data_IF_383212131441
#
_entry.id   IF_383212131441
#
_cell.length_a   1.000
_cell.length_b   1.000
_cell.length_c   1.000
_cell.angle_alpha   90.00
_cell.angle_beta   90.00
_cell.angle_gamma   90.00
#
_symmetry.space_group_name_H-M   'P 1'
#
loop_
_entity.id
_entity.type
_entity.pdbx_description
1 polymer ?
#
# COMPACT_ATOMS: atom_id res chain seq x y z
N UNK A 1 8.20 -45.82 16.34
CA UNK A 1 7.04 -46.63 16.91
C UNK A 1 6.36 -46.21 17.96
N UNK A 2 4.89 -45.54 17.94
CA UNK A 2 4.20 -45.05 18.99
C UNK A 2 3.35 -46.82 19.10
N UNK A 3 3.29 -46.96 20.07
CA UNK A 3 2.35 -47.85 20.78
C UNK A 3 1.20 -47.67 21.88
N UNK A 4 0.30 -47.25 20.60
CA UNK A 4 -1.17 -47.42 20.65
C UNK A 4 -2.14 -46.69 19.45
N UNK A 5 -2.07 -46.90 18.69
CA UNK A 5 -2.83 -46.72 17.34
C UNK A 5 -2.21 -47.12 15.82
N UNK A 6 -3.46 -47.30 14.70
CA UNK A 6 -2.88 -47.09 13.40
C UNK A 6 -3.41 -46.08 12.86
N UNK A 7 -1.98 -45.39 11.85
CA UNK A 7 -2.33 -44.10 11.49
C UNK A 7 -2.47 -44.66 9.90
N UNK A 8 -3.16 -43.66 8.91
CA UNK A 8 -3.00 -43.45 7.71
C UNK A 8 -2.05 -42.58 7.01
N UNK A 9 -1.92 -42.69 6.14
CA UNK A 9 -0.70 -41.20 5.33
C UNK A 9 -1.63 -41.59 4.21
N UNK A 10 -1.18 -40.13 3.11
CA UNK A 10 -1.51 -39.75 2.18
C UNK A 10 0.00 -39.46 1.04
N UNK A 11 -0.52 -39.80 -0.03
CA UNK A 11 0.99 -39.27 -0.91
C UNK A 11 1.17 -37.68 -0.56
N UNK A 12 2.33 -37.01 -0.89
CA UNK A 12 1.95 -35.59 -1.34
C UNK A 12 1.23 -35.03 -1.82
N UNK A 13 0.48 -33.67 -1.76
CA UNK A 13 -0.85 -33.25 -2.09
C UNK A 13 -1.84 -33.75 -1.71
N UNK A 14 -1.84 -34.59 -0.55
CA UNK A 14 -3.19 -35.44 -0.34
C UNK A 14 -3.38 -35.43 1.58
N UNK A 15 -4.43 -35.09 1.81
CA UNK A 15 -4.89 -35.04 3.02
C UNK A 15 -5.31 -35.88 3.63
N UNK A 16 -5.22 -36.31 4.79
CA UNK A 16 -6.25 -37.34 5.51
C UNK A 16 -7.95 -37.07 5.46
N UNK A 17 -8.84 -37.95 4.49
CA UNK A 17 -10.39 -37.83 4.74
C UNK A 17 -10.85 -37.74 6.22
N UNK A 18 -11.94 -37.03 6.49
CA UNK A 18 -12.63 -37.33 7.87
C UNK A 18 -13.28 -38.47 7.97
N UNK A 19 -13.06 -39.81 7.70
CA UNK A 19 -13.57 -41.51 7.57
C UNK A 19 -11.81 -42.06 7.99
N UNK A 20 -10.91 -41.02 7.87
CA UNK A 20 -9.81 -41.53 8.73
C UNK A 20 -9.06 -42.78 7.81
N UNK A 21 -9.76 -43.00 6.71
CA UNK A 21 -8.67 -43.94 6.03
C UNK A 21 -8.82 -43.44 4.11
N UNK A 22 -9.88 -42.55 3.35
CA UNK A 22 -9.30 -42.33 2.60
C UNK A 22 -8.38 -40.83 2.15
N UNK A 23 -7.91 -40.92 1.19
CA UNK A 23 -7.12 -39.73 0.55
C UNK A 23 -7.59 -38.61 0.05
N UNK A 24 -8.15 -37.39 0.38
CA UNK A 24 -8.46 -36.73 -0.34
C UNK A 24 -7.56 -35.51 -1.03
N UNK A 25 -7.38 -34.54 -1.89
CA UNK A 25 -6.72 -33.36 -2.33
C UNK A 25 -6.65 -32.48 -1.39
N UNK A 26 -5.25 -32.30 -1.57
CA UNK A 26 -5.05 -31.21 -0.05
C UNK A 26 -5.13 -29.62 -0.78
N UNK A 27 -6.22 -29.16 -1.43
CA UNK A 27 -6.31 -27.60 -1.88
C UNK A 27 -5.25 -26.80 -0.98
N UNK A 28 -4.02 -26.54 -1.74
CA UNK A 28 -2.86 -25.45 -1.11
C UNK A 28 -3.53 -24.09 -1.83
N UNK A 29 -4.52 -23.45 -2.36
CA UNK A 29 -4.70 -22.57 -2.80
C UNK A 29 -5.53 -21.62 -1.59
N UNK A 30 -6.28 -22.76 -0.52
CA UNK A 30 -7.00 -22.77 0.66
C UNK A 30 -6.14 -22.20 2.00
N UNK A 31 -5.04 -21.76 1.70
CA UNK A 31 -4.16 -21.40 2.33
C UNK A 31 -3.23 -20.10 2.21
N UNK A 32 -3.22 -19.28 2.52
CA UNK A 32 -2.66 -17.75 2.18
C UNK A 32 -1.25 -17.86 2.29
N UNK A 33 -0.83 -17.42 1.21
CA UNK A 33 0.78 -17.51 0.47
C UNK A 33 1.15 -18.44 -0.07
N UNK A 34 0.40 -19.33 -0.88
CA UNK A 34 0.52 -20.89 -1.51
C UNK A 34 1.48 -20.37 -3.12
N UNK A 35 0.77 -18.69 -3.24
CA UNK A 35 1.36 -18.62 -4.81
C UNK A 35 1.15 -16.41 -4.01
N UNK A 36 1.84 -15.98 -5.32
CA UNK A 36 2.16 -14.85 -5.06
C UNK A 36 0.96 -14.07 -5.34
N UNK A 37 0.08 -14.58 -6.11
CA UNK A 37 -1.06 -13.75 -7.29
C UNK A 37 -1.64 -15.08 -6.81
N UNK A 38 -2.23 -15.17 -8.47
CA UNK A 38 -3.29 -15.44 -8.45
C UNK A 38 -2.51 -17.46 -8.11
N UNK A 39 -3.98 -18.50 -7.59
CA UNK A 39 -3.83 -19.79 -7.50
C UNK A 39 -4.75 -20.62 -8.02
N UNK A 40 -4.30 -21.91 -8.56
CA UNK A 40 -5.55 -22.79 -8.88
C UNK A 40 -4.82 -23.93 -8.44
N UNK A 41 -5.93 -24.57 -7.74
CA UNK A 41 -5.86 -25.89 -7.12
C UNK A 41 -5.87 -26.94 -8.09
N UNK A 42 -5.02 -27.85 -8.60
CA UNK A 42 -5.45 -29.60 -9.21
C UNK A 42 -5.38 -30.49 -8.94
N UNK A 43 -5.46 -31.69 -8.65
CA UNK A 43 -5.77 -32.61 -8.24
C UNK A 43 -4.18 -33.63 -7.94
N UNK A 44 -3.79 -33.22 -6.94
CA UNK A 44 -2.21 -33.52 -6.09
C UNK A 44 -1.48 -32.55 -6.35
N UNK A 45 -1.42 -31.39 -6.35
CA UNK A 45 -0.72 -30.56 -6.38
C UNK A 45 -1.34 -28.89 -7.28
N UNK A 46 -1.05 -27.82 -6.99
CA UNK A 46 -1.51 -26.90 -7.34
C UNK A 46 -0.51 -25.81 -8.84
N UNK A 47 -1.31 -25.11 -9.21
CA UNK A 47 -0.17 -24.11 -10.01
C UNK A 47 -0.57 -22.47 -9.69
N UNK A 48 0.58 -22.00 -10.10
CA UNK A 48 0.55 -20.37 -9.70
C UNK A 48 0.50 -20.00 -11.07
N UNK A 49 -0.10 -18.44 -11.24
CA UNK A 49 -0.21 -17.70 -12.37
C UNK A 49 -0.16 -16.49 -11.54
N UNK A 50 0.37 -15.30 -12.82
CA UNK A 50 0.24 -13.87 -12.58
C UNK A 50 -0.39 -12.72 -13.28
N UNK A 51 -1.13 -11.49 -12.51
CA UNK A 51 -1.46 -10.89 -13.53
C UNK A 51 -1.15 -10.25 -14.41
N UNK A 52 -1.98 -9.70 -14.87
CA UNK A 52 -1.39 -8.72 -16.50
C UNK A 52 -0.08 -7.82 -16.24
N UNK A 53 0.80 -7.86 -16.70
CA UNK A 53 2.26 -7.07 -16.10
C UNK A 53 3.05 -7.53 -15.21
N UNK A 54 2.85 -8.85 -15.26
CA UNK A 54 3.58 -9.58 -13.86
C UNK A 54 4.27 -11.07 -14.97
N UNK A 55 5.15 -11.61 -14.12
CA UNK A 55 5.73 -12.51 -14.73
C UNK A 55 6.31 -13.53 -13.53
N UNK A 56 5.89 -14.79 -14.14
CA UNK A 56 5.76 -16.11 -13.29
C UNK A 56 7.46 -16.30 -12.66
N UNK A 57 8.19 -16.45 -11.72
CA UNK A 57 9.35 -16.64 -11.37
C UNK A 57 9.81 -18.04 -11.87
N UNK A 58 11.05 -18.54 -11.84
CA UNK A 58 11.66 -19.67 -11.92
C UNK A 58 11.10 -20.93 -10.64
N UNK A 59 11.17 -20.10 -9.24
CA UNK A 59 10.35 -20.93 -8.60
C UNK A 59 8.62 -21.49 -8.86
N UNK A 60 8.46 -20.99 -9.85
CA UNK A 60 6.41 -21.35 -10.18
C UNK A 60 5.95 -20.77 -8.89
N UNK A 61 6.43 -19.58 -8.48
CA UNK A 61 5.38 -19.47 -6.82
C UNK A 61 5.34 -17.81 -7.36
N UNK A 62 6.60 -17.30 -7.48
CA UNK A 62 6.52 -15.30 -7.42
C UNK A 62 6.46 -15.31 -8.99
N UNK A 63 5.89 -13.93 -8.73
CA UNK A 63 5.49 -12.99 -9.76
C UNK A 63 6.23 -12.00 -9.24
N UNK A 64 6.64 -11.21 -10.88
CA UNK A 64 7.82 -10.04 -10.64
C UNK A 64 7.05 -8.96 -12.18
N UNK A 65 6.81 -7.66 -11.41
CA UNK A 65 6.22 -6.73 -12.59
C UNK A 65 7.29 -7.00 -13.72
N UNK A 66 7.04 -6.94 -14.71
CA UNK A 66 7.18 -7.24 -16.23
C UNK A 66 8.37 -5.75 -16.74
N UNK A 67 9.26 -5.54 -16.85
CA UNK A 67 9.88 -4.25 -16.83
C UNK A 67 10.52 -3.90 -18.11
N UNK A 68 9.65 -3.07 -19.09
CA UNK A 68 9.75 -2.89 -19.95
C UNK A 68 10.82 -1.55 -20.64
N UNK A 69 11.48 -1.51 -21.84
CA UNK A 69 12.51 -0.43 -22.19
C UNK A 69 11.56 0.84 -21.60
N UNK A 70 11.76 1.76 -20.47
CA UNK A 70 11.69 2.79 -19.99
C UNK A 70 11.00 2.96 -18.42
N UNK A 71 10.86 1.72 -18.40
CA UNK A 71 9.86 1.70 -16.56
C UNK A 71 11.13 2.03 -15.94
N UNK A 72 10.64 3.18 -14.88
CA UNK A 72 11.61 3.05 -13.62
C UNK A 72 11.34 2.19 -12.83
N UNK A 73 12.61 2.04 -12.24
CA UNK A 73 12.51 0.90 -11.31
C UNK A 73 11.70 1.47 -9.53
N UNK A 74 11.17 -0.10 -9.00
CA UNK A 74 10.60 0.54 -8.02
C UNK A 74 11.13 1.24 -6.69
N UNK A 75 10.53 2.15 -6.14
CA UNK A 75 11.18 2.74 -5.06
C UNK A 75 10.43 3.19 -4.24
N UNK A 76 10.86 3.07 -2.40
CA UNK A 76 10.55 3.42 -1.48
C UNK A 76 10.48 4.63 -0.93
N UNK A 77 9.16 5.43 -1.08
CA UNK A 77 9.18 6.68 -0.43
C UNK A 77 9.30 6.79 1.08
N UNK A 78 9.86 7.22 1.72
CA UNK A 78 9.49 7.24 3.47
C UNK A 78 9.46 8.91 4.00
N UNK A 79 8.66 9.14 4.73
CA UNK A 79 8.04 10.16 5.63
C UNK A 79 9.05 10.04 6.57
N UNK A 80 10.50 10.69 7.06
CA UNK A 80 10.68 10.48 8.28
C UNK A 80 9.87 11.66 9.32
N UNK A 81 10.50 12.18 10.78
CA UNK A 81 10.42 13.09 11.55
C UNK A 81 10.58 14.16 10.84
N UNK A 82 11.58 14.50 10.48
CA UNK A 82 12.49 15.94 9.94
C UNK A 82 12.36 15.82 8.23
N UNK A 83 12.11 14.76 7.70
CA UNK A 83 12.79 14.34 6.60
C UNK A 83 11.78 13.64 5.38
N UNK A 84 11.92 13.89 3.92
CA UNK A 84 11.66 12.60 2.90
C UNK A 84 12.42 12.16 2.42
N UNK A 85 12.43 10.56 2.68
CA UNK A 85 13.40 9.69 2.34
C UNK A 85 12.77 9.15 0.70
N UNK A 86 13.93 8.90 0.06
CA UNK A 86 13.89 7.57 -1.14
C UNK A 86 14.50 6.75 -1.58
N UNK A 87 14.63 6.16 -1.81
CA UNK A 87 15.69 4.62 -1.77
C UNK A 87 14.97 3.52 -2.65
N UNK A 88 15.99 2.68 -3.61
CA UNK A 88 15.74 1.44 -4.00
C UNK A 88 14.86 0.28 -3.41
N UNK A 89 14.51 -0.81 -3.64
CA UNK A 89 13.85 -1.79 -3.17
C UNK A 89 15.21 -2.57 -2.69
N UNK A 90 16.45 -2.42 -3.00
CA UNK A 90 17.91 -2.95 -2.78
C UNK A 90 18.14 -2.47 -2.00
N UNK A 91 17.84 -0.96 -1.14
CA UNK A 91 18.81 0.06 -0.32
C UNK A 91 19.39 0.72 -0.65
N UNK A 92 19.79 1.15 -2.32
CA UNK A 92 20.69 1.47 -2.67
C UNK A 92 20.01 2.81 -3.07
N UNK A 93 20.66 4.04 -3.51
CA UNK A 93 20.15 5.08 -3.76
C UNK A 93 19.33 6.07 -2.57
N UNK A 94 20.06 5.77 -1.22
CA UNK A 94 19.01 6.36 -0.10
C UNK A 94 19.45 8.17 -0.08
N UNK A 95 18.65 8.90 -0.82
CA UNK A 95 19.02 10.49 -0.65
C UNK A 95 17.55 10.93 0.33
N UNK A 96 18.46 12.44 1.14
CA UNK A 96 16.85 12.91 1.18
C UNK A 96 16.32 13.59 0.08
N UNK A 97 15.35 13.98 -0.23
CA UNK A 97 14.29 14.57 -1.04
C UNK A 97 14.31 16.25 -0.77
N UNK A 98 13.92 15.92 1.01
CA UNK A 98 13.49 17.77 1.71
C UNK A 98 13.89 17.44 3.01
N UNK A 99 14.55 18.62 3.33
CA UNK A 99 14.49 18.52 5.17
C UNK A 99 12.86 19.14 5.43
N UNK A 100 12.93 18.98 6.27
CA UNK A 100 11.10 19.35 6.97
C UNK A 100 11.87 19.84 8.16
N UNK A 101 11.04 20.72 9.15
CA UNK A 101 11.42 21.35 10.57
C UNK A 101 10.51 20.64 10.73
N UNK A 102 11.43 20.17 12.05
CA UNK A 102 11.02 19.25 12.66
C UNK A 102 9.64 19.15 13.86
N UNK A 103 8.78 19.93 13.56
CA UNK A 103 7.63 20.00 14.63
C UNK A 103 6.39 19.68 13.90
N UNK A 104 6.09 18.26 13.70
CA UNK A 104 4.39 17.92 13.05
C UNK A 104 4.34 16.47 13.01
N UNK A 105 3.26 16.02 12.86
CA UNK A 105 2.91 15.20 11.85
C UNK A 105 3.37 15.08 10.32
N UNK A 106 3.63 13.73 9.60
CA UNK A 106 3.93 13.84 8.47
C UNK A 106 3.13 13.30 7.23
N UNK A 107 2.56 13.32 7.02
CA UNK A 107 1.65 12.30 5.91
C UNK A 107 2.04 12.64 4.53
N UNK A 108 2.30 11.70 3.32
CA UNK A 108 2.76 11.61 2.52
C UNK A 108 1.80 10.36 1.22
N UNK A 109 1.80 10.89 0.48
CA UNK A 109 1.04 9.91 -0.84
C UNK A 109 2.05 10.54 -2.12
N UNK A 110 1.68 9.43 -2.93
CA UNK A 110 2.15 9.86 -4.47
C UNK A 110 1.09 9.85 -5.78
N UNK A 111 0.77 10.91 -6.02
CA UNK A 111 0.25 10.73 -7.63
C UNK A 111 0.91 10.30 -8.76
N UNK A 112 0.43 9.55 -8.98
CA UNK A 112 0.83 8.48 -10.16
C UNK A 112 0.79 8.88 -11.46
N UNK A 113 -0.44 9.65 -12.14
CA UNK A 113 -0.31 10.58 -13.39
C UNK A 113 0.45 11.66 -13.52
N UNK A 114 0.98 12.40 -12.26
CA UNK A 114 1.71 13.73 -12.50
C UNK A 114 3.52 12.85 -11.96
N UNK A 115 3.60 11.96 -11.59
CA UNK A 115 4.60 12.25 -11.32
C UNK A 115 4.98 12.46 -9.62
N UNK A 116 4.21 13.26 -8.96
CA UNK A 116 4.08 13.84 -7.83
C UNK A 116 3.88 13.22 -6.54
N UNK A 117 4.83 13.91 -5.78
CA UNK A 117 4.41 13.41 -4.18
C UNK A 117 4.03 14.53 -3.34
N UNK A 118 2.77 14.53 -2.73
CA UNK A 118 1.84 15.14 -1.89
C UNK A 118 2.10 15.07 -0.41
N UNK A 119 2.14 15.85 0.30
CA UNK A 119 2.73 15.81 1.51
C UNK A 119 2.00 16.85 2.36
N UNK A 120 1.37 16.43 3.67
CA UNK A 120 1.06 17.41 4.97
C UNK A 120 1.94 17.39 6.12
N UNK A 121 2.48 18.22 6.35
CA UNK A 121 2.94 18.18 7.49
C UNK A 121 2.03 19.55 8.11
N UNK A 122 1.10 18.53 9.51
CA UNK A 122 0.33 19.04 10.48
C UNK A 122 1.11 19.55 12.13
N UNK A 123 0.39 20.02 12.49
CA UNK A 123 0.67 20.16 13.98
C UNK A 123 -0.74 20.59 14.70
N UNK A 124 -0.48 21.01 15.61
CA UNK A 124 -1.97 21.13 16.53
C UNK A 124 -2.67 22.29 16.60
N UNK A 125 -1.66 22.99 15.58
CA UNK A 125 -2.71 24.44 15.47
C UNK A 125 -3.00 24.85 13.82
N UNK A 126 -1.99 23.94 12.85
CA UNK A 126 -2.02 24.57 11.78
C UNK A 126 -1.51 23.16 10.66
N UNK A 127 -1.58 23.06 9.67
CA UNK A 127 -1.38 22.02 8.67
C UNK A 127 -0.81 22.72 7.56
N UNK A 128 -0.18 21.96 6.45
CA UNK A 128 0.45 22.67 5.18
C UNK A 128 0.25 21.64 4.40
N UNK A 129 -0.51 21.63 3.39
CA UNK A 129 -0.50 20.59 1.88
C UNK A 129 0.67 21.20 0.96
N UNK A 130 0.61 20.46 0.38
CA UNK A 130 2.77 20.50 -0.49
C UNK A 130 2.43 19.56 -1.44
N UNK A 131 2.61 19.89 -2.74
CA UNK A 131 2.38 18.69 -3.56
C UNK A 131 3.72 19.14 -4.39
N UNK A 132 4.71 18.48 -5.28
CA UNK A 132 5.73 18.21 -6.37
C UNK A 132 5.82 17.17 -6.48
N UNK A 133 6.73 17.90 -8.03
CA UNK A 133 7.12 16.56 -8.81
C UNK A 133 8.08 16.36 -8.45
N UNK A 134 8.33 14.84 -8.74
CA UNK A 134 9.74 14.12 -8.80
C UNK A 134 10.10 13.29 -9.23
N UNK A 135 10.86 13.79 -10.44
CA UNK A 135 11.43 13.22 -11.57
C UNK A 135 12.81 12.38 -11.88
N UNK A 136 13.14 10.98 -11.84
CA UNK A 136 14.19 10.24 -11.83
C UNK A 136 15.12 10.63 -10.38
N UNK A 137 14.85 10.81 -9.13
CA UNK A 137 15.05 10.90 -8.01
C UNK A 137 16.07 11.79 -7.97
N UNK A 138 15.55 12.92 -8.55
CA UNK A 138 17.17 14.03 -8.48
C UNK A 138 16.49 15.20 -7.32
N UNK A 139 15.29 15.33 -6.68
CA UNK A 139 15.21 16.16 -5.88
C UNK A 139 13.36 16.62 -6.05
N UNK A 140 12.73 17.74 -5.77
CA UNK A 140 11.60 17.98 -6.03
C UNK A 140 11.17 19.41 -6.53
N UNK A 141 10.80 19.47 -7.93
CA UNK A 141 10.79 20.51 -8.86
C UNK A 141 9.05 21.33 -8.48
N UNK A 142 8.78 22.26 -8.98
CA UNK A 142 7.76 22.95 -9.39
C UNK A 142 6.67 22.61 -7.62
N UNK A 143 6.72 23.08 -6.72
CA UNK A 143 6.89 22.82 -5.24
C UNK A 143 5.59 24.00 -5.07
N UNK A 144 4.48 22.97 -4.97
CA UNK A 144 3.34 23.88 -4.97
C UNK A 144 2.22 23.99 -3.11
N UNK A 145 2.03 25.21 -2.62
CA UNK A 145 1.21 24.85 -1.78
C UNK A 145 -0.47 24.50 -1.96
N UNK A 146 -1.01 23.92 -1.39
CA UNK A 146 -2.89 23.87 -1.82
C UNK A 146 -3.15 23.76 -0.30
N UNK A 147 -4.09 25.06 -0.75
CA UNK A 147 -5.22 25.75 0.43
C UNK A 147 -6.20 24.91 0.76
N UNK A 148 -6.61 24.26 1.67
CA UNK A 148 -7.64 23.40 1.95
C UNK A 148 -8.91 24.65 2.55
N UNK A 149 -10.09 24.15 1.79
CA UNK A 149 -11.04 25.01 2.22
C UNK A 149 -11.44 24.39 4.45
N UNK A 150 -10.86 22.98 4.40
CA UNK A 150 -10.69 22.64 5.70
C UNK A 150 -9.61 22.87 6.42
N UNK A 151 -9.45 23.16 7.87
CA UNK A 151 -8.01 23.12 8.38
C UNK A 151 -7.36 21.41 8.85
N UNK A 152 -6.50 22.08 8.06
CA UNK A 152 -5.58 20.53 8.52
C UNK A 152 -4.70 20.44 10.10
N UNK A 153 -5.78 19.63 11.36
CA UNK A 153 -5.01 20.06 12.13
C UNK A 153 -5.08 18.49 12.36
N UNK A 154 -3.60 17.86 13.18
CA UNK A 154 -3.28 16.98 13.52
C UNK A 154 -3.10 15.84 12.38
N UNK A 155 -2.69 16.11 11.01
CA UNK A 155 -3.19 14.61 10.02
C UNK A 155 -2.21 13.69 10.27
N UNK A 156 -2.70 12.41 10.38
CA UNK A 156 -2.05 11.42 11.06
C UNK A 156 -1.53 10.68 9.73
N UNK A 157 -2.78 10.73 8.33
CA UNK A 157 -2.49 9.79 7.39
C UNK A 157 -3.15 10.75 6.40
N UNK A 158 -2.61 10.36 5.11
CA UNK A 158 -3.53 10.98 3.77
C UNK A 158 -3.44 10.22 2.98
N UNK A 159 -4.53 9.77 1.74
CA UNK A 159 -4.65 8.98 0.67
C UNK A 159 -4.76 9.99 -0.49
N UNK A 160 -4.60 9.55 -1.55
CA UNK A 160 -4.50 10.22 -3.27
C UNK A 160 -5.73 9.33 -3.73
N UNK A 161 -6.63 9.58 -4.19
CA UNK A 161 -7.49 9.40 -5.37
C UNK A 161 -6.32 9.39 -6.47
N UNK A 162 -6.20 8.87 -7.20
CA UNK A 162 -5.18 8.65 -8.57
C UNK A 162 -6.10 8.80 -9.77
N UNK A 163 -7.08 8.44 -9.95
CA UNK A 163 -8.46 8.64 -10.62
C UNK A 163 -8.58 10.34 -10.66
N UNK A 164 -9.08 10.55 -9.76
CA UNK A 164 -10.03 11.86 -9.65
C UNK A 164 -9.32 13.37 -9.20
N UNK A 165 -7.56 12.81 -8.00
CA UNK A 165 -6.96 13.65 -7.85
C UNK A 165 -7.46 14.36 -6.39
N UNK A 166 -8.86 13.82 -5.90
CA UNK A 166 -9.20 13.80 -4.37
C UNK A 166 -8.04 13.61 -3.46
N UNK A 167 -7.63 14.24 -2.44
CA UNK A 167 -7.24 13.79 -0.95
C UNK A 167 -8.35 13.76 -0.05
N UNK A 168 -7.37 12.34 0.37
CA UNK A 168 -8.25 12.12 1.90
C UNK A 168 -7.79 12.15 2.84
N UNK A 169 -7.90 12.22 3.93
CA UNK A 169 -7.31 12.70 5.00
C UNK A 169 -8.10 12.43 5.91
N UNK A 170 -7.01 11.92 7.33
CA UNK A 170 -7.51 11.28 8.72
C UNK A 170 -6.84 12.29 9.57
N UNK A 171 -8.33 12.46 10.31
CA UNK A 171 -7.61 14.06 11.15
C UNK A 171 -8.13 13.45 12.71
N UNK A 172 -7.18 12.93 13.41
CA UNK A 172 -7.11 12.29 15.20
C UNK A 172 -7.59 13.40 15.98
N UNK A 173 -7.48 14.64 16.19
CA UNK A 173 -7.82 16.13 16.63
C UNK A 173 -9.35 15.93 16.34
N UNK A 174 -9.73 15.63 15.26
CA UNK A 174 -11.24 15.69 15.27
C UNK A 174 -11.92 14.48 15.39
N UNK A 175 -11.34 13.41 15.11
CA UNK A 175 -11.85 12.12 14.71
C UNK A 175 -12.64 11.90 13.45
N UNK A 176 -12.29 12.27 12.61
CA UNK A 176 -12.84 12.37 11.27
C UNK A 176 -12.22 11.85 10.27
N UNK A 177 -12.63 11.35 8.91
CA UNK A 177 -12.03 11.50 7.53
C UNK A 177 -13.02 12.52 7.15
N UNK A 178 -12.03 12.90 6.14
CA UNK A 178 -12.64 13.98 5.19
C UNK A 178 -11.83 13.87 3.75
N UNK A 179 -12.58 14.56 2.67
CA UNK A 179 -11.75 14.42 1.34
C UNK A 179 -11.91 16.10 1.10
N UNK A 180 -11.15 16.55 0.14
CA UNK A 180 -11.16 17.46 -0.05
C UNK A 180 -10.64 17.37 -2.30
N UNK A 181 -11.58 17.76 -3.12
CA UNK A 181 -11.15 18.21 -4.33
C UNK A 181 -9.63 18.64 -4.32
N UNK A 182 -9.55 17.97 -6.27
CA UNK A 182 -7.77 18.44 -6.19
C UNK A 182 -7.41 19.81 -6.08
N UNK A 183 -8.56 20.94 -6.09
CA UNK A 183 -8.08 22.15 -5.38
C UNK A 183 -8.29 22.79 -4.43
N UNK A 184 -8.70 21.71 -3.77
CA UNK A 184 -8.58 22.01 -1.76
C UNK A 184 -9.74 22.71 -1.87
N UNK A 185 -10.64 23.62 -2.87
CA UNK A 185 -11.47 24.54 -2.81
C UNK A 185 -12.82 23.77 -2.10
N UNK A 186 -12.85 22.22 -2.35
CA UNK A 186 -14.34 21.98 -2.31
C UNK A 186 -13.82 20.88 -0.96
N UNK A 187 -14.23 20.89 0.06
CA UNK A 187 -14.03 19.48 1.40
C UNK A 187 -15.44 19.15 1.85
N UNK A 188 -15.49 17.89 1.90
CA UNK A 188 -16.46 17.54 2.62
C UNK A 188 -16.17 16.28 3.76
N UNK A 189 -16.41 16.46 5.10
CA UNK A 189 -16.51 15.47 5.61
C UNK A 189 -17.30 14.19 5.57
N UNK A 190 -16.60 12.42 5.66
CA UNK A 190 -17.06 11.22 5.14
C UNK A 190 -17.77 10.52 6.52
N UNK A 191 -16.76 11.06 7.34
CA UNK A 191 -16.78 9.79 8.40
C UNK A 191 -16.13 10.94 9.91
N UNK A 192 -17.18 10.96 10.71
CA UNK A 192 -17.18 11.50 12.37
C UNK A 192 -17.82 10.88 13.41
N UNK A 193 -18.42 9.48 12.79
CA UNK A 193 -19.17 8.98 14.03
C UNK A 193 -18.17 7.62 14.29
N UNK A 194 -18.31 7.38 15.43
CA UNK A 194 -17.48 6.34 16.61
C UNK A 194 -16.12 5.86 15.82
N UNK A 195 -15.57 7.01 15.02
CA UNK A 195 -13.98 6.85 15.27
C UNK A 195 -13.47 7.34 16.50
N UNK A 196 -12.26 6.63 16.75
CA UNK A 196 -11.80 6.37 17.91
C UNK A 196 -10.12 6.47 17.37
N UNK A 197 -9.42 7.44 17.53
CA UNK A 197 -7.92 7.53 16.60
C UNK A 197 -7.64 6.73 15.86
N UNK A 198 -8.24 7.48 14.26
CA UNK A 198 -7.99 7.12 13.18
C UNK A 198 -6.48 7.07 12.88
N UNK A 199 -5.80 6.10 12.55
CA UNK A 199 -4.34 6.01 11.82
C UNK A 199 -4.52 6.21 10.73
N UNK A 200 -4.31 5.01 9.70
CA UNK A 200 -4.08 4.87 8.27
C UNK A 200 -4.98 4.73 7.50
N UNK A 201 -5.26 5.23 6.12
CA UNK A 201 -6.11 5.40 5.07
C UNK A 201 -5.36 4.51 3.70
N UNK A 202 -6.17 3.96 2.93
CA UNK A 202 -5.92 3.59 1.70
C UNK A 202 -7.04 3.22 1.03
N UNK A 203 -7.16 3.49 -0.11
CA UNK A 203 -8.19 3.91 -0.72
C UNK A 203 -7.86 2.51 -2.35
N UNK A 204 -9.20 2.34 -3.02
CA UNK A 204 -9.78 1.73 -3.96
C UNK A 204 -10.21 2.35 -4.54
N UNK A 205 -9.46 3.20 -5.99
CA UNK A 205 -10.58 4.16 -6.41
C UNK A 205 -11.13 3.71 -7.72
N UNK A 206 -10.86 2.10 -7.64
CA UNK A 206 -11.48 1.23 -8.86
C UNK A 206 -12.68 0.77 -8.58
N UNK A 207 -13.16 0.54 -7.12
CA UNK A 207 -13.88 -0.17 -6.65
C UNK A 207 -14.82 0.77 -5.40
N UNK A 208 -14.41 1.74 -5.73
CA UNK A 208 -15.36 3.06 -5.01
C UNK A 208 -14.98 2.62 -3.30
#
# INVERSE_FOLDING_TARGET
MTRNGTFCFCADGFEVGEDGTSCRDHDECAMYGACSQTCTNTYGSYRCSCSEGYILQPDGISCKAKQDPGDSRPMLLIGGSDRIIITHLNGTGLQPLRSLSANGTLALDFQHNQESVCWVLSTESSGQLRCAETRNLRGFTREREIRTQQSLQHVEHMAIDWLTGNFYFVDTTNDKIFVCNQGGDTCVTIIQLDLLNPKGIALDPLMG
#
